data_IF_603792997642
#
_entry.id   IF_603792997642
#
_cell.length_a   1.000
_cell.length_b   1.000
_cell.length_c   1.000
_cell.angle_alpha   90.00
_cell.angle_beta   90.00
_cell.angle_gamma   90.00
#
_symmetry.space_group_name_H-M   'P 1'
#
loop_
_entity.id
_entity.type
_entity.pdbx_description
1 polymer ?
#
# COMPACT_ATOMS: atom_id res chain seq x y z
N UNK A 1 21.15 3.81 -33.10
CA UNK A 1 21.81 2.23 -32.58
C UNK A 1 21.84 1.59 -34.34
N UNK A 2 22.63 1.15 -34.79
CA UNK A 2 22.09 0.74 -35.99
C UNK A 2 23.02 -0.75 -35.54
N UNK A 3 22.06 -1.85 -35.27
CA UNK A 3 21.77 -3.18 -34.83
C UNK A 3 21.74 -3.64 -33.66
N UNK A 4 20.90 -2.89 -32.76
CA UNK A 4 20.42 -3.23 -31.49
C UNK A 4 18.82 -3.66 -31.84
N UNK A 5 18.22 -4.01 -31.41
CA UNK A 5 16.85 -4.76 -31.54
C UNK A 5 15.95 -3.88 -29.90
N UNK A 6 15.22 -2.91 -29.99
CA UNK A 6 14.56 -1.65 -29.51
C UNK A 6 13.59 -2.98 -28.82
N UNK A 7 13.01 -4.08 -29.48
CA UNK A 7 11.76 -4.59 -29.19
C UNK A 7 12.07 -5.25 -27.87
N UNK A 8 13.13 -6.42 -27.86
CA UNK A 8 13.98 -7.27 -27.08
C UNK A 8 15.03 -6.63 -25.56
N UNK A 9 14.89 -5.35 -25.76
CA UNK A 9 16.11 -4.64 -24.86
C UNK A 9 14.75 -4.29 -23.94
N UNK A 10 15.72 -5.03 -22.59
CA UNK A 10 15.07 -4.60 -21.40
C UNK A 10 15.86 -4.04 -20.17
N UNK A 11 15.71 -3.43 -19.35
CA UNK A 11 16.45 -3.01 -18.37
C UNK A 11 15.79 -3.52 -16.59
N UNK A 12 16.85 -3.22 -15.74
CA UNK A 12 16.32 -3.40 -14.49
C UNK A 12 16.16 -2.54 -13.58
N UNK A 13 16.57 -1.29 -14.50
CA UNK A 13 15.76 0.21 -13.42
C UNK A 13 14.54 0.42 -13.95
N UNK A 14 13.82 0.11 -13.04
CA UNK A 14 12.39 0.50 -13.10
C UNK A 14 12.23 2.05 -13.25
N UNK A 15 12.83 3.04 -12.70
CA UNK A 15 12.77 4.43 -12.96
C UNK A 15 13.05 4.55 -14.49
N UNK A 16 14.00 4.12 -15.50
CA UNK A 16 14.01 4.24 -16.75
C UNK A 16 13.12 3.92 -17.46
N UNK A 17 12.94 2.76 -17.31
CA UNK A 17 11.50 1.60 -17.99
C UNK A 17 10.49 2.81 -18.01
N UNK A 18 9.95 3.43 -16.58
CA UNK A 18 9.25 4.26 -16.53
C UNK A 18 8.73 5.60 -17.69
N UNK A 19 9.85 5.88 -17.37
CA UNK A 19 10.33 7.28 -18.27
C UNK A 19 10.32 7.25 -19.19
N UNK A 20 10.53 5.97 -19.89
CA UNK A 20 11.03 5.44 -21.47
C UNK A 20 10.18 4.92 -22.42
N UNK A 21 9.30 4.17 -21.25
CA UNK A 21 8.14 3.28 -21.86
C UNK A 21 6.53 3.31 -21.24
N UNK A 22 7.05 3.95 -20.22
CA UNK A 22 5.66 4.37 -19.51
C UNK A 22 4.89 3.22 -18.35
N UNK A 23 4.44 3.57 -17.31
CA UNK A 23 4.08 3.05 -16.03
C UNK A 23 3.62 1.72 -16.54
N UNK A 24 2.97 0.67 -17.40
CA UNK A 24 2.57 0.03 -17.48
C UNK A 24 3.93 -0.85 -17.96
N UNK A 25 4.16 -0.55 -18.77
CA UNK A 25 6.24 -1.47 -18.61
C UNK A 25 7.06 -1.22 -17.53
N UNK A 26 6.70 -0.19 -16.32
CA UNK A 26 7.55 -0.18 -15.63
C UNK A 26 6.76 -1.37 -14.36
N UNK A 27 5.60 -1.35 -14.23
CA UNK A 27 4.49 -2.53 -13.82
C UNK A 27 5.07 -4.05 -13.88
N UNK A 28 5.35 -4.26 -15.39
CA UNK A 28 5.94 -5.92 -15.54
C UNK A 28 7.13 -6.02 -15.12
N UNK A 29 8.30 -5.04 -15.56
CA UNK A 29 9.44 -5.58 -14.73
C UNK A 29 9.68 -5.45 -13.67
N UNK A 30 8.84 -4.50 -12.79
CA UNK A 30 8.84 -4.66 -10.78
C UNK A 30 8.17 -6.44 -11.32
N UNK A 31 7.04 -6.79 -11.52
CA UNK A 31 6.33 -7.77 -11.19
C UNK A 31 7.20 -9.14 -11.73
N UNK A 32 7.69 -9.16 -12.77
CA UNK A 32 8.89 -10.04 -13.11
C UNK A 32 10.05 -10.18 -11.77
N UNK A 33 10.66 -8.98 -11.48
CA UNK A 33 11.53 -9.27 -10.65
C UNK A 33 11.07 -9.45 -8.88
N UNK A 34 10.33 -9.05 -9.14
CA UNK A 34 9.11 -9.60 -7.62
C UNK A 34 9.06 -10.82 -7.67
N UNK A 35 8.35 -11.54 -8.70
CA UNK A 35 7.57 -12.90 -9.08
C UNK A 35 9.19 -14.11 -9.04
N UNK A 36 10.16 -13.18 -9.40
CA UNK A 36 11.26 -14.08 -9.52
C UNK A 36 12.15 -14.31 -7.88
N UNK A 37 11.79 -13.35 -7.02
CA UNK A 37 12.35 -13.44 -5.88
C UNK A 37 11.39 -14.39 -4.85
N UNK A 38 9.97 -14.02 -4.89
CA UNK A 38 9.23 -14.86 -4.05
C UNK A 38 8.31 -16.16 -4.49
N UNK A 39 8.48 -15.88 -5.79
CA UNK A 39 8.00 -17.46 -6.01
C UNK A 39 6.35 -17.37 -6.45
N UNK A 40 5.75 -16.21 -6.00
CA UNK A 40 3.99 -16.15 -5.64
C UNK A 40 3.65 -15.06 -6.62
N UNK A 41 2.43 -15.60 -7.28
CA UNK A 41 2.38 -14.78 -8.28
C UNK A 41 1.50 -13.36 -7.91
N UNK A 42 0.56 -13.89 -6.39
CA UNK A 42 -0.58 -12.91 -6.25
C UNK A 42 0.48 -11.68 -5.23
N UNK A 43 1.42 -12.31 -4.78
CA UNK A 43 2.56 -11.23 -4.01
C UNK A 43 2.91 -10.40 -4.76
N UNK A 44 3.67 -10.99 -6.13
CA UNK A 44 3.99 -10.37 -7.03
C UNK A 44 3.48 -9.05 -7.45
N UNK A 45 2.00 -9.51 -8.24
CA UNK A 45 1.22 -8.63 -8.86
C UNK A 45 0.82 -7.40 -7.35
N UNK A 46 0.29 -8.05 -6.42
CA UNK A 46 -0.14 -6.76 -5.09
C UNK A 46 0.94 -6.03 -4.72
N UNK A 47 2.93 -6.08 -5.18
CA UNK A 47 3.70 -5.41 -4.65
C UNK A 47 3.83 -4.62 -6.08
N UNK A 48 3.60 -4.99 -7.29
CA UNK A 48 4.11 -4.20 -8.19
C UNK A 48 2.97 -3.01 -8.41
N UNK A 49 1.58 -3.61 -8.33
CA UNK A 49 0.03 -2.61 -8.50
C UNK A 49 0.50 -1.67 -7.66
N UNK A 50 1.33 -2.16 -6.33
CA UNK A 50 0.83 -1.36 -4.88
C UNK A 50 1.92 0.10 -5.83
N UNK A 51 3.06 -0.29 -6.10
CA UNK A 51 4.11 0.27 -6.47
C UNK A 51 3.58 1.49 -7.61
N UNK A 52 2.92 0.95 -8.48
CA UNK A 52 2.20 2.11 -9.71
C UNK A 52 0.83 2.37 -9.75
N UNK A 53 -0.19 2.00 -9.09
CA UNK A 53 -1.30 2.41 -8.79
C UNK A 53 -1.39 4.01 -9.34
N UNK A 54 -0.40 5.03 -8.81
CA UNK A 54 -0.37 6.14 -8.31
C UNK A 54 -0.25 7.14 -9.56
N UNK A 55 0.10 6.58 -10.81
CA UNK A 55 0.70 6.42 -12.07
C UNK A 55 2.03 7.22 -12.29
N UNK A 56 2.64 6.76 -11.28
CA UNK A 56 4.07 6.77 -11.24
C UNK A 56 4.58 5.58 -9.85
N UNK A 57 5.80 5.22 -10.53
CA UNK A 57 6.72 4.37 -9.96
C UNK A 57 7.13 4.66 -8.30
N UNK A 58 6.30 4.17 -7.13
CA UNK A 58 6.50 4.75 -5.76
C UNK A 58 7.04 3.16 -4.67
N UNK A 59 8.32 4.01 -4.46
CA UNK A 59 8.79 3.15 -3.67
C UNK A 59 8.22 3.32 -2.23
N UNK A 60 8.35 1.42 -1.48
CA UNK A 60 8.47 1.35 -0.08
C UNK A 60 9.05 2.22 0.98
N UNK A 61 8.81 3.56 0.97
CA UNK A 61 9.92 4.25 1.94
C UNK A 61 8.79 5.36 3.03
N UNK A 62 9.06 5.82 3.89
CA UNK A 62 8.08 6.76 4.67
C UNK A 62 7.50 7.81 3.76
N UNK A 63 8.07 8.24 2.83
CA UNK A 63 7.59 9.46 1.94
C UNK A 63 6.65 8.94 1.08
N UNK A 64 6.49 7.68 0.81
CA UNK A 64 5.23 7.06 -0.32
C UNK A 64 4.11 7.50 0.33
N UNK A 65 3.47 8.09 -0.74
CA UNK A 65 2.34 9.15 -0.71
C UNK A 65 0.87 8.08 -0.19
N UNK A 66 0.95 6.78 -0.70
CA UNK A 66 0.13 5.51 0.00
C UNK A 66 -0.05 5.15 1.21
N UNK A 67 1.29 5.54 2.00
CA UNK A 67 1.48 5.26 3.65
C UNK A 67 0.75 6.54 4.68
N UNK A 68 1.58 8.08 3.77
CA UNK A 68 0.67 8.98 4.41
C UNK A 68 -0.53 9.15 4.70
N UNK A 69 -1.27 8.61 3.43
CA UNK A 69 -3.02 8.78 3.74
C UNK A 69 -3.58 8.20 4.74
N UNK A 70 -3.21 7.52 5.67
CA UNK A 70 -3.80 6.79 6.59
C UNK A 70 -3.81 7.44 7.95
N UNK A 71 -3.60 8.75 7.64
CA UNK A 71 -3.57 9.77 9.25
C UNK A 71 -2.23 9.75 9.78
N UNK A 72 -2.08 10.52 11.31
CA UNK A 72 -1.09 11.10 11.72
C UNK A 72 -0.60 9.95 12.42
N UNK A 73 -1.56 9.43 13.38
CA UNK A 73 -0.86 8.11 14.26
C UNK A 73 -0.58 6.90 13.43
N UNK A 74 -1.19 6.57 12.01
CA UNK A 74 -0.67 5.95 10.99
C UNK A 74 0.81 6.10 10.63
N UNK A 75 1.11 7.09 10.43
CA UNK A 75 2.47 7.97 10.15
C UNK A 75 3.40 7.56 11.39
N UNK A 76 3.13 8.31 12.38
CA UNK A 76 4.41 7.96 13.80
C UNK A 76 4.33 6.79 13.93
N UNK A 77 3.64 5.30 12.99
CA UNK A 77 3.80 4.52 13.39
C UNK A 77 5.52 3.75 12.54
N UNK A 78 5.13 4.81 11.82
CA UNK A 78 6.34 3.82 10.18
C UNK A 78 7.71 4.87 10.61
N UNK A 79 8.71 4.67 10.95
CA UNK A 79 10.12 4.94 10.68
C UNK A 79 10.71 6.25 11.34
N UNK A 80 9.41 7.30 11.77
CA UNK A 80 10.21 8.87 12.14
C UNK A 80 9.11 9.30 13.33
N UNK A 81 8.79 9.21 13.90
CA UNK A 81 7.89 9.41 14.95
C UNK A 81 7.66 11.18 15.37
N UNK A 82 8.77 11.34 16.02
CA UNK A 82 9.00 12.54 16.33
C UNK A 82 9.02 13.88 15.69
N UNK A 83 9.21 13.98 14.35
CA UNK A 83 9.27 15.27 13.52
C UNK A 83 7.88 15.31 12.98
N UNK A 84 6.92 14.24 13.51
CA UNK A 84 5.96 14.34 12.51
C UNK A 84 4.95 14.77 13.87
N UNK A 85 4.96 13.98 14.96
CA UNK A 85 4.54 14.89 16.23
C UNK A 85 4.06 16.26 16.08
N UNK A 86 5.56 17.28 16.37
CA UNK A 86 5.59 18.44 16.00
C UNK A 86 4.65 18.19 14.77
N UNK A 87 4.84 18.61 13.79
CA UNK A 87 4.00 19.17 12.72
C UNK A 87 2.64 19.25 12.73
N UNK A 88 1.88 17.75 13.22
CA UNK A 88 0.56 17.70 13.45
C UNK A 88 0.01 18.52 14.73
N UNK A 89 0.77 18.98 15.68
CA UNK A 89 0.27 19.31 16.66
C UNK A 89 0.51 20.69 16.27
N UNK A 90 1.24 21.88 14.82
CA UNK A 90 1.21 23.37 14.83
C UNK A 90 0.13 23.33 14.52
N UNK A 91 -0.15 21.88 13.36
CA UNK A 91 -1.07 22.28 12.32
C UNK A 91 -2.63 21.70 12.78
N UNK A 92 -2.62 21.21 14.36
CA UNK A 92 -3.77 20.87 14.60
C UNK A 92 -4.82 19.65 13.97
N UNK A 93 -3.56 19.02 12.98
CA UNK A 93 -4.08 17.68 12.10
C UNK A 93 -5.21 16.40 13.22
N UNK A 94 -5.78 16.13 12.66
CA UNK A 94 -6.94 15.81 13.58
C UNK A 94 -6.59 13.72 12.97
N UNK A 95 -6.54 13.06 13.90
CA UNK A 95 -6.76 11.53 13.29
C UNK A 95 -7.93 10.90 13.63
N UNK A 96 -8.59 10.48 12.05
CA UNK A 96 -9.94 10.05 12.25
C UNK A 96 -10.15 8.25 12.23
N UNK A 97 -9.05 7.84 12.69
CA UNK A 97 -8.82 6.73 13.48
C UNK A 97 -9.67 5.42 12.53
N UNK A 98 -9.32 5.51 11.19
CA UNK A 98 -9.90 4.61 10.58
C UNK A 98 -8.80 3.47 10.08
N UNK A 99 -7.50 4.10 10.00
CA UNK A 99 -6.30 2.79 9.95
C UNK A 99 -6.37 1.88 10.66
N UNK A 100 -5.46 0.58 10.38
CA UNK A 100 -5.48 -0.45 11.30
C UNK A 100 -4.96 -0.21 12.85
N UNK A 101 -3.48 1.09 12.13
CA UNK A 101 -2.80 1.04 12.84
C UNK A 101 -3.25 2.29 13.97
N UNK A 102 -4.17 3.19 13.30
CA UNK A 102 -4.87 4.16 14.21
C UNK A 102 -5.30 3.34 15.45
N UNK A 103 -6.72 2.48 15.10
CA UNK A 103 -7.25 1.50 15.65
C UNK A 103 -6.54 1.01 16.75
N UNK A 104 -5.19 0.29 16.41
CA UNK A 104 -4.75 -0.51 17.17
C UNK A 104 -3.52 0.32 18.60
N UNK A 105 -3.27 1.53 17.59
CA UNK A 105 -2.85 2.44 18.88
C UNK A 105 -3.46 3.18 19.93
N UNK A 106 -4.53 3.13 19.55
CA UNK A 106 -6.39 3.55 20.56
C UNK A 106 -6.95 2.18 21.13
N UNK A 107 -6.02 0.93 21.02
CA UNK A 107 -7.12 -0.06 21.27
C UNK A 107 -8.88 -0.53 21.32
N UNK A 108 -8.70 0.13 19.84
CA UNK A 108 -10.49 -0.35 19.20
C UNK A 108 -9.94 -1.48 18.55
N UNK A 109 -11.18 -1.90 18.42
CA UNK A 109 -11.00 -3.11 17.24
C UNK A 109 -10.63 -2.47 15.83
N UNK A 110 -9.49 -3.33 15.18
CA UNK A 110 -9.64 -3.18 13.86
C UNK A 110 -10.50 -3.42 12.96
N UNK A 111 -10.99 -2.93 12.23
CA UNK A 111 -11.89 -2.77 10.87
C UNK A 111 -11.37 -4.00 9.61
N UNK A 112 -10.62 -5.13 10.19
CA UNK A 112 -10.10 -6.24 8.88
C UNK A 112 -10.14 -7.44 9.58
N UNK A 113 -10.87 -8.42 9.08
CA UNK A 113 -10.66 -9.56 8.88
C UNK A 113 -12.09 -9.87 9.68
N UNK A 114 -12.34 -10.61 10.92
CA UNK A 114 -13.10 -10.59 12.01
C UNK A 114 -13.79 -9.37 12.48
N UNK A 115 -13.11 -7.84 12.21
CA UNK A 115 -13.44 -6.91 12.87
C UNK A 115 -14.31 -6.34 11.78
N UNK A 116 -14.57 -6.92 10.40
CA UNK A 116 -15.35 -5.88 9.17
C UNK A 116 -16.76 -6.48 9.15
N UNK A 117 -16.80 -7.00 9.85
CA UNK A 117 -18.50 -7.07 10.56
C UNK A 117 -18.56 -7.65 12.00
N UNK A 118 -19.51 -6.00 12.53
CA UNK A 118 -20.28 -5.91 14.35
C UNK A 118 -21.56 -6.98 13.88
N UNK A 119 -21.48 -7.70 14.12
CA UNK A 119 -22.99 -8.76 14.40
C UNK A 119 -23.55 -7.59 15.62
N UNK A 120 -24.99 -7.41 15.32
CA UNK A 120 -25.98 -6.99 16.48
C UNK A 120 -26.89 -7.92 16.77
N UNK A 121 -27.60 -7.77 17.94
CA UNK A 121 -27.98 -9.12 18.93
C UNK A 121 -29.36 -9.27 17.63
N UNK A 122 -29.86 -8.75 16.89
CA UNK A 122 -31.03 -9.19 16.17
C UNK A 122 -30.33 -10.06 14.78
N UNK A 123 -29.52 -9.92 14.08
CA UNK A 123 -28.62 -10.35 13.23
C UNK A 123 -28.18 -11.84 13.84
N UNK A 124 -28.18 -12.07 14.55
CA UNK A 124 -27.49 -13.27 15.88
C UNK A 124 -28.72 -14.20 15.32
N UNK A 125 -30.08 -13.44 15.93
CA UNK A 125 -30.59 -14.27 16.11
C UNK A 125 -31.71 -15.18 14.95
N UNK A 126 -31.40 -13.96 13.66
CA UNK A 126 -31.86 -15.13 12.39
C UNK A 126 -30.45 -15.18 11.59
N UNK A 127 -29.15 -15.73 12.36
CA UNK A 127 -28.77 -16.89 11.94
C UNK A 127 -29.10 -18.24 12.27
N UNK A 128 -29.38 -18.21 13.70
CA UNK A 128 -29.70 -19.54 14.38
C UNK A 128 -30.90 -19.96 13.95
N UNK A 129 -32.00 -19.38 13.42
CA UNK A 129 -32.97 -19.71 12.42
C UNK A 129 -33.08 -20.54 11.53
N UNK A 130 -31.76 -20.07 10.81
CA UNK A 130 -31.30 -20.59 9.53
C UNK A 130 -30.30 -21.32 9.03
N UNK A 131 -29.95 -22.07 10.15
CA UNK A 131 -28.90 -23.61 10.59
C UNK A 131 -29.97 -24.88 10.50
#
# INVERSE_FOLDING_TARGET
MHGVDNLETVSNNVYDVEKNLGIDAAREVLYDEVLAKTGNIHTAALIADFMTCKGHVSSFKKDNPMLKARGFLSSIAFERPKSDIKGVVRNKIMDNTQSVYSQVITGQLPDVGSGSKLFSLEECVELDWSM
#
